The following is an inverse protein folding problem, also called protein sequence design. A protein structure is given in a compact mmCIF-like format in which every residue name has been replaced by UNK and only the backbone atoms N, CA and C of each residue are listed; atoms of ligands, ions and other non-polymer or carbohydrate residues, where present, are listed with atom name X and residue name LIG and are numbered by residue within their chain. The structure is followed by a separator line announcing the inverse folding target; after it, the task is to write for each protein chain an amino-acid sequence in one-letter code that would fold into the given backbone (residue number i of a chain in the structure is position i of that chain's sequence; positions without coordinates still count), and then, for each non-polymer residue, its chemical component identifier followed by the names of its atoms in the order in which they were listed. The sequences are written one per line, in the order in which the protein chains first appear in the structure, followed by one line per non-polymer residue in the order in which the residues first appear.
data_IF_553160962168
#
_entry.id   IF_553160962168
#
_cell.length_a   1.000
_cell.length_b   1.000
_cell.length_c   1.000
_cell.angle_alpha   90.00
_cell.angle_beta   90.00
_cell.angle_gamma   90.00
#
_symmetry.space_group_name_H-M   'P 1'
#
loop_
_entity.id
_entity.type
_entity.pdbx_description
1 polymer ?
#
# COMPACT_ATOMS: atom_id res chain seq x y z
N UNK A 1 -20.30 1.94 -9.10
CA UNK A 1 -19.46 2.53 -7.59
C UNK A 1 -17.80 1.77 -7.38
N UNK A 2 -16.77 2.28 -7.37
CA UNK A 2 -15.41 2.29 -7.55
C UNK A 2 -15.05 1.96 -6.43
N UNK A 3 -14.56 0.30 -6.34
CA UNK A 3 -14.21 -0.48 -5.39
C UNK A 3 -12.85 -0.49 -4.95
N UNK A 4 -11.86 -0.10 -3.98
CA UNK A 4 -10.50 -0.26 -4.22
C UNK A 4 -10.37 -1.18 -2.84
N UNK A 5 -9.49 -2.02 -2.44
CA UNK A 5 -8.67 -2.73 -1.55
C UNK A 5 -7.77 -1.67 -0.45
N UNK A 6 -7.88 -1.23 0.46
CA UNK A 6 -7.14 -0.68 1.07
C UNK A 6 -5.71 -1.46 1.80
N UNK A 7 -4.44 -1.79 1.90
CA UNK A 7 -3.62 -2.16 2.62
C UNK A 7 -3.15 -0.99 3.81
N UNK A 8 -2.88 -1.01 4.79
CA UNK A 8 -2.23 0.07 5.45
C UNK A 8 -1.41 -1.00 6.52
N UNK A 9 0.05 -0.42 6.24
CA UNK A 9 0.64 -1.27 7.03
C UNK A 9 1.68 -0.36 7.91
N UNK A 10 1.43 -0.69 9.16
CA UNK A 10 2.38 0.70 10.13
C UNK A 10 3.29 0.13 10.65
N UNK A 11 4.69 0.83 10.26
CA UNK A 11 5.90 0.58 10.68
C UNK A 11 6.82 1.82 11.39
N UNK A 12 7.13 1.32 12.92
CA UNK A 12 8.41 1.91 13.59
C UNK A 12 9.97 2.03 12.86
N UNK A 13 9.95 0.53 12.82
CA UNK A 13 11.71 0.24 12.54
C UNK A 13 11.26 -0.07 11.08
N UNK A 14 12.46 0.37 10.03
CA UNK A 14 12.88 0.11 8.38
C UNK A 14 12.81 -1.64 8.30
N UNK A 15 11.85 -2.21 7.57
CA UNK A 15 12.11 -3.27 6.98
C UNK A 15 12.66 -3.28 5.54
N UNK A 16 13.33 -3.90 5.37
CA UNK A 16 14.96 -4.00 3.97
C UNK A 16 13.73 -4.82 3.14
N UNK A 17 12.96 -5.56 3.35
CA UNK A 17 12.43 -6.41 2.24
C UNK A 17 10.68 -5.69 2.15
N UNK A 18 10.75 -4.43 2.43
CA UNK A 18 9.18 -3.92 2.40
C UNK A 18 8.30 -4.17 1.18
N UNK A 19 9.13 -3.87 0.17
CA UNK A 19 8.41 -3.57 -1.25
C UNK A 19 8.21 -5.11 -1.95
N UNK A 20 9.18 -6.24 -1.41
CA UNK A 20 8.48 -7.30 -1.42
C UNK A 20 7.12 -7.87 -0.88
N UNK A 21 7.04 -7.26 0.80
CA UNK A 21 6.11 -7.84 1.30
C UNK A 21 4.99 -7.31 0.93
N UNK A 22 4.50 -5.84 0.58
CA UNK A 22 3.83 -5.21 -0.30
C UNK A 22 3.40 -5.93 -1.51
N UNK A 23 4.17 -6.64 -2.25
CA UNK A 23 4.27 -7.00 -3.83
C UNK A 23 3.65 -8.62 -3.32
N UNK A 24 3.59 -9.26 -2.30
CA UNK A 24 3.18 -10.34 -1.73
C UNK A 24 1.63 -10.50 -1.53
N UNK A 25 1.47 -9.33 -0.25
CA UNK A 25 0.08 -9.09 0.50
C UNK A 25 -1.08 -8.69 -0.66
N UNK A 26 -0.49 -7.43 -1.50
CA UNK A 26 -1.01 -7.20 -2.90
C UNK A 26 -1.74 -8.72 -3.53
N UNK A 27 -0.86 -9.44 -4.30
CA UNK A 27 -0.95 -10.40 -4.85
C UNK A 27 -1.80 -11.56 -4.68
N UNK A 28 -1.62 -11.57 -2.72
CA UNK A 28 -2.89 -12.47 -2.39
C UNK A 28 -4.32 -11.98 -2.19
N UNK A 29 -3.95 -10.80 -2.14
CA UNK A 29 -5.55 -9.87 -2.20
C UNK A 29 -6.21 -9.97 -3.78
N UNK A 30 -5.11 -9.95 -5.06
CA UNK A 30 -6.28 -10.28 -6.08
C UNK A 30 -6.10 -12.07 -6.15
N UNK A 31 -5.14 -12.82 -5.50
CA UNK A 31 -5.64 -13.89 -6.02
C UNK A 31 -6.79 -14.52 -4.97
N UNK A 32 -7.00 -13.96 -3.68
CA UNK A 32 -8.44 -14.03 -3.06
C UNK A 32 -9.74 -13.83 -3.90
N UNK A 33 -9.50 -12.60 -4.36
CA UNK A 33 -10.75 -12.32 -5.23
C UNK A 33 -11.17 -13.10 -6.99
N UNK A 34 -9.64 -13.12 -7.43
CA UNK A 34 -9.32 -14.27 -8.97
C UNK A 34 -10.30 -15.59 -8.56
N UNK A 35 -10.06 -15.78 -6.75
CA UNK A 35 -10.43 -17.36 -6.67
C UNK A 35 -12.18 -17.03 -6.40
N UNK A 36 -12.65 -16.10 -5.54
CA UNK A 36 -13.96 -15.65 -5.40
C UNK A 36 -14.65 -15.32 -6.75
N UNK A 37 -14.20 -14.59 -8.08
CA UNK A 37 -14.69 -15.01 -9.24
C UNK A 37 -14.81 -16.06 -10.00
N UNK A 38 -13.81 -16.60 -9.77
CA UNK A 38 -13.81 -18.36 -10.69
C UNK A 38 -14.60 -19.30 -9.81
N UNK A 39 -14.96 -19.09 -8.92
CA UNK A 39 -15.92 -20.05 -8.28
C UNK A 39 -17.38 -19.75 -8.49
N UNK A 40 -17.66 -18.35 -8.83
CA UNK A 40 -18.83 -17.77 -8.88
C UNK A 40 -19.45 -17.91 -10.33
N UNK A 41 -18.16 -17.92 -11.49
CA UNK A 41 -18.63 -18.29 -12.52
C UNK A 41 -18.81 -19.64 -13.04
N UNK A 42 -17.68 -21.06 -12.45
CA UNK A 42 -17.69 -22.05 -11.95
C UNK A 42 -19.44 -22.36 -11.60
N UNK A 43 -20.11 -21.95 -10.36
CA UNK A 43 -21.23 -22.18 -9.82
C UNK A 43 -22.66 -21.75 -10.75
N UNK A 44 -22.59 -20.51 -11.33
CA UNK A 44 -23.07 -20.01 -12.03
C UNK A 44 -23.49 -20.24 -13.45
N UNK A 45 -22.71 -21.02 -14.20
CA UNK A 45 -22.58 -21.49 -15.58
C UNK A 45 -22.44 -20.57 -16.34
N UNK A 46 -21.50 -18.93 -16.10
CA UNK A 46 -21.61 -18.23 -16.61
C UNK A 46 -20.59 -17.60 -17.84
N UNK A 47 -19.33 -18.74 -18.01
CA UNK A 47 -18.71 -18.65 -18.92
C UNK A 47 -19.45 -19.45 -20.13
N UNK A 48 -18.57 -18.40 -21.22
CA UNK A 48 -19.74 -18.63 -22.84
C UNK A 48 -18.36 -19.26 -24.03
N UNK A 49 -17.15 -19.30 -23.38
CA UNK A 49 -16.40 -19.79 -24.41
C UNK A 49 -15.49 -20.41 -23.66
N UNK A 50 -14.23 -21.87 -24.52
CA UNK A 50 -13.85 -22.33 -23.83
C UNK A 50 -12.63 -22.04 -23.04
N UNK A 51 -12.03 -20.48 -23.25
CA UNK A 51 -10.98 -20.13 -23.06
C UNK A 51 -11.35 -19.39 -21.91
N UNK A 52 -12.50 -18.91 -21.40
CA UNK A 52 -13.50 -18.32 -19.67
C UNK A 52 -13.55 -19.43 -19.03
N UNK A 53 -14.19 -20.90 -19.96
CA UNK A 53 -14.35 -22.08 -19.11
C UNK A 53 -13.13 -22.23 -18.92
N UNK A 54 -11.54 -22.38 -19.16
CA UNK A 54 -10.52 -23.17 -18.92
C UNK A 54 -10.07 -22.08 -17.57
N UNK A 55 -9.65 -20.51 -17.84
CA UNK A 55 -9.14 -19.61 -16.80
C UNK A 55 -10.42 -19.31 -15.51
N UNK A 56 -11.28 -20.02 -16.04
CA UNK A 56 -12.54 -19.76 -14.84
C UNK A 56 -13.03 -17.92 -15.13
N UNK A 57 -12.29 -17.70 -15.63
CA UNK A 57 -12.34 -15.59 -15.66
C UNK A 57 -13.13 -15.30 -17.35
N UNK A 58 -14.21 -14.33 -17.32
CA UNK A 58 -14.79 -14.09 -18.58
C UNK A 58 -13.80 -12.54 -19.30
N UNK A 59 -13.74 -12.48 -20.30
CA UNK A 59 -13.07 -11.67 -20.82
C UNK A 59 -13.68 -10.14 -20.50
N UNK A 60 -14.88 -9.84 -20.05
CA UNK A 60 -15.29 -8.80 -18.76
C UNK A 60 -15.58 -8.63 -17.22
N UNK A 61 -14.97 -9.77 -16.86
CA UNK A 61 -14.22 -9.59 -15.29
C UNK A 61 -13.47 -8.78 -15.18
N UNK A 62 -13.39 -8.21 -13.82
CA UNK A 62 -12.35 -6.86 -13.19
C UNK A 62 -12.17 -7.27 -12.00
N UNK A 63 -10.50 -7.04 -11.78
CA UNK A 63 -10.63 -7.48 -9.95
C UNK A 63 -10.45 -5.58 -9.87
N UNK A 64 -10.92 -5.29 -8.83
CA UNK A 64 -10.54 -4.26 -8.04
C UNK A 64 -8.94 -4.08 -7.78
N UNK A 65 -8.64 -2.57 -7.88
CA UNK A 65 -7.55 -2.41 -7.63
C UNK A 65 -7.05 -2.22 -6.10
N UNK A 66 -5.75 -2.63 -5.68
CA UNK A 66 -5.62 -2.74 -4.27
C UNK A 66 -3.95 -2.04 -4.36
N UNK A 67 -4.26 -1.18 -3.18
CA UNK A 67 -3.50 -0.25 -3.06
C UNK A 67 -2.97 -0.08 -1.52
N UNK A 68 -1.44 -0.82 -1.30
CA UNK A 68 -1.33 -0.37 0.13
C UNK A 68 0.05 0.48 0.48
N UNK A 69 -0.27 1.25 0.87
CA UNK A 69 0.23 1.88 1.77
C UNK A 69 0.92 1.79 3.02
N UNK A 70 2.53 1.70 3.10
CA UNK A 70 3.66 1.82 4.54
C UNK A 70 3.20 3.37 5.03
N UNK A 71 2.59 3.21 6.12
CA UNK A 71 2.91 4.51 6.81
C UNK A 71 4.05 4.34 7.92
N UNK A 72 5.48 4.85 7.90
CA UNK A 72 6.66 4.95 8.35
C UNK A 72 6.69 6.33 9.12
N UNK A 73 6.75 5.79 10.77
CA UNK A 73 6.79 6.97 12.00
C UNK A 73 8.17 6.52 12.52
N UNK A 74 9.13 5.98 12.34
CA UNK A 74 9.91 5.72 12.84
C UNK A 74 11.09 7.06 12.87
N UNK A 75 12.30 6.95 14.00
CA UNK A 75 13.07 8.74 14.03
C UNK A 75 13.99 8.67 13.34
N UNK A 76 14.49 7.84 12.22
CA UNK A 76 15.58 7.72 11.42
C UNK A 76 14.40 8.22 9.67
N UNK A 77 15.31 8.48 9.29
CA UNK A 77 14.89 8.90 7.94
C UNK A 77 14.85 7.05 7.02
N UNK A 78 13.82 7.07 6.16
CA UNK A 78 13.65 5.77 5.86
C UNK A 78 15.33 5.61 4.55
N UNK A 79 15.50 4.13 5.02
CA UNK A 79 16.99 4.06 3.80
C UNK A 79 17.08 2.51 3.42
N UNK A 80 15.37 1.83 3.29
CA UNK A 80 15.66 0.67 2.63
C UNK A 80 14.83 1.23 1.10
N UNK A 81 14.70 0.07 0.26
CA UNK A 81 14.25 0.18 -1.29
C UNK A 81 12.89 0.66 -0.72
N UNK A 82 12.49 1.49 -2.01
CA UNK A 82 11.36 1.71 -2.44
C UNK A 82 10.52 0.99 -3.33
N UNK A 83 11.32 0.36 -4.37
CA UNK A 83 10.54 -0.70 -5.52
C UNK A 83 11.42 -2.32 -5.63
N UNK A 84 10.90 -3.40 -6.17
CA UNK A 84 11.23 -4.12 -5.66
C UNK A 84 12.44 -4.47 -6.64
N UNK A 85 12.86 -3.55 -7.91
CA UNK A 85 14.04 -3.30 -8.74
C UNK A 85 15.16 -2.87 -7.84
N UNK A 86 14.84 -2.06 -7.02
CA UNK A 86 16.71 -1.56 -5.93
C UNK A 86 16.75 -2.63 -5.23
N UNK A 87 15.96 -4.23 -4.69
CA UNK A 87 16.32 -5.00 -4.59
C UNK A 87 16.82 -6.19 -5.07
N UNK A 88 17.01 -6.08 -6.47
CA UNK A 88 17.43 -7.50 -7.46
C UNK A 88 18.63 -7.21 -7.96
N UNK A 89 19.06 -7.51 -7.89
CA UNK A 89 21.02 -8.26 -8.83
C UNK A 89 20.51 -8.10 -10.16
N UNK A 90 20.11 -7.18 -10.81
CA UNK A 90 19.26 -6.88 -12.10
C UNK A 90 20.41 -6.05 -13.22
N UNK A 91 20.92 -7.23 -14.22
CA UNK A 91 21.82 -6.56 -15.06
C UNK A 91 20.99 -5.78 -16.21
N UNK A 92 21.84 -4.51 -16.38
CA UNK A 92 21.29 -3.56 -17.28
C UNK A 92 20.25 -4.18 -18.54
N UNK A 93 20.90 -5.50 -19.35
CA UNK A 93 19.99 -5.49 -20.22
C UNK A 93 18.86 -6.19 -20.09
N UNK A 94 18.05 -6.69 -19.00
CA UNK A 94 17.34 -7.35 -18.50
C UNK A 94 16.62 -6.30 -17.59
N UNK A 95 16.66 -5.11 -17.47
CA UNK A 95 15.97 -4.16 -16.87
C UNK A 95 14.67 -3.32 -17.49
N UNK A 96 14.67 -3.42 -18.92
CA UNK A 96 13.41 -4.06 -19.14
C UNK A 96 12.27 -5.06 -19.03
N UNK A 97 12.99 -6.02 -18.85
CA UNK A 97 11.91 -7.19 -18.96
C UNK A 97 11.43 -8.16 -17.61
N UNK A 98 12.40 -7.36 -16.94
CA UNK A 98 11.59 -7.15 -15.94
C UNK A 98 10.64 -6.33 -14.90
N UNK A 99 9.22 -6.61 -14.61
CA UNK A 99 8.26 -5.72 -14.11
C UNK A 99 8.74 -4.67 -12.85
N UNK A 100 8.55 -3.67 -12.27
CA UNK A 100 9.02 -3.15 -11.08
C UNK A 100 7.58 -2.69 -10.12
N UNK A 101 7.92 -3.40 -8.67
CA UNK A 101 6.87 -3.06 -7.96
C UNK A 101 7.26 -2.16 -6.89
N UNK A 102 6.58 -0.79 -6.97
CA UNK A 102 6.66 0.64 -6.14
C UNK A 102 6.25 0.38 -4.99
N UNK A 103 6.07 0.21 -3.61
CA UNK A 103 5.67 0.80 -2.80
C UNK A 103 5.26 2.24 -2.33
N UNK A 104 4.28 2.29 -1.64
CA UNK A 104 3.64 3.86 -1.56
C UNK A 104 4.10 3.65 -0.04
N UNK A 105 5.13 4.69 -0.10
CA UNK A 105 5.67 5.09 1.64
C UNK A 105 5.39 6.76 1.99
N UNK A 106 4.46 6.36 3.10
CA UNK A 106 4.51 7.75 3.94
C UNK A 106 5.39 7.73 5.55
N UNK A 107 6.09 8.79 5.03
CA UNK A 107 7.19 9.09 6.25
C UNK A 107 6.17 10.37 6.99
N UNK A 108 6.25 9.60 8.19
CA UNK A 108 5.17 11.11 8.92
C UNK A 108 6.12 12.35 9.25
N UNK A 109 7.40 11.66 9.32
CA UNK A 109 8.55 13.22 9.84
C UNK A 109 8.85 14.28 8.45
N UNK A 110 7.82 13.83 7.30
CA UNK A 110 8.13 14.66 5.96
C UNK A 110 6.63 14.77 5.15
N UNK A 111 5.58 14.88 6.37
CA UNK A 111 4.25 14.71 5.87
C UNK A 111 3.92 16.51 6.46
N UNK A 112 4.55 17.15 6.32
CA UNK A 112 4.25 18.66 7.07
C UNK A 112 3.38 19.40 5.62
N UNK A 113 3.50 18.87 4.36
CA UNK A 113 2.39 19.22 3.43
C UNK A 113 0.98 18.56 3.40
N UNK A 114 1.25 17.53 4.17
CA UNK A 114 -0.15 16.72 4.04
C UNK A 114 -1.36 17.74 4.69
N UNK A 115 -2.35 17.85 4.65
CA UNK A 115 -3.21 18.13 4.76
C UNK A 115 -5.14 17.23 5.16
N UNK A 116 -5.46 17.14 5.61
CA UNK A 116 -6.59 15.94 5.93
C UNK A 116 -7.93 16.89 6.37
N UNK A 117 -9.12 16.26 5.54
CA UNK A 117 -10.18 16.99 5.78
C UNK A 117 -10.86 16.61 6.95
N UNK A 118 -10.43 15.06 7.23
CA UNK A 118 -10.91 14.84 8.59
C UNK A 118 -10.02 15.52 10.00
N UNK A 119 -10.35 16.06 10.95
CA UNK A 119 -9.64 17.08 11.86
C UNK A 119 -8.96 15.88 12.74
N UNK A 120 -9.98 14.92 13.39
CA UNK A 120 -9.45 13.75 13.98
C UNK A 120 -7.42 13.06 14.02
N UNK A 121 -7.71 12.77 12.21
CA UNK A 121 -6.92 12.24 11.61
C UNK A 121 -5.75 13.28 11.31
N UNK A 122 -6.13 14.68 11.27
CA UNK A 122 -4.75 15.81 11.24
C UNK A 122 -4.62 15.65 12.80
N UNK A 123 -5.40 15.85 13.17
CA UNK A 123 -4.74 15.86 14.53
C UNK A 123 -3.60 15.08 14.90
N UNK A 124 -4.06 13.38 14.87
CA UNK A 124 -3.44 12.73 15.21
C UNK A 124 -1.55 12.62 13.90
N UNK A 125 -2.00 12.88 13.22
CA UNK A 125 -0.29 13.01 12.37
C UNK A 125 0.09 14.67 12.80
N UNK A 126 -0.23 15.12 12.93
CA UNK A 126 0.49 16.75 13.99
C UNK A 126 1.28 16.31 15.30
N UNK A 127 0.50 15.54 16.00
CA UNK A 127 0.85 14.80 17.04
C UNK A 127 2.07 14.00 17.17
N UNK A 128 1.59 12.75 15.84
CA UNK A 128 2.71 12.34 15.83
C UNK A 128 3.99 13.05 15.15
N UNK A 129 3.95 14.08 14.22
CA UNK A 129 5.29 14.59 13.67
C UNK A 129 5.85 15.30 14.46
N UNK A 130 5.48 15.87 15.85
CA UNK A 130 6.00 16.55 17.00
C UNK A 130 6.64 15.39 17.81
N UNK A 131 5.60 14.22 18.09
CA UNK A 131 6.74 13.35 18.93
C UNK A 131 7.97 12.49 18.48
N UNK A 132 7.90 12.16 16.90
CA UNK A 132 8.67 12.08 16.54
C UNK A 132 10.01 12.77 15.57
N UNK A 133 9.81 14.24 15.38
CA UNK A 133 10.41 15.01 15.04
C UNK A 133 11.20 15.45 16.14
N UNK A 134 11.62 14.90 17.33
CA UNK A 134 11.62 15.48 18.60
C UNK A 134 11.53 16.92 18.87
N UNK A 135 10.37 17.58 18.71
CA UNK A 135 10.11 18.48 18.98
C UNK A 135 9.18 18.58 20.66
N UNK A 136 9.29 18.01 21.23
CA UNK A 136 8.49 18.32 22.72
C UNK A 136 7.84 19.10 22.98
N UNK A 137 8.65 20.44 22.77
CA UNK A 137 8.07 22.01 23.32
C UNK A 137 7.01 22.28 22.70
N UNK A 138 6.52 21.32 21.51
CA UNK A 138 5.28 22.10 20.51
C UNK A 138 4.02 21.26 21.19
N UNK A 139 4.13 19.90 21.92
CA UNK A 139 3.27 19.38 22.07
C UNK A 139 1.84 19.94 22.93
N UNK A 140 2.34 20.85 24.27
CA UNK A 140 1.54 21.71 24.93
C UNK A 140 0.70 23.19 24.44
N UNK A 141 1.38 23.36 23.32
CA UNK A 141 0.72 24.35 22.48
C UNK A 141 -0.64 23.74 21.95
N UNK A 142 -0.31 22.80 21.00
CA UNK A 142 -1.68 22.09 20.46
C UNK A 142 -2.66 21.36 21.53
N UNK A 143 -2.30 21.16 22.53
CA UNK A 143 -3.32 20.86 23.46
C UNK A 143 -4.38 22.15 24.09
N UNK A 144 -3.66 23.57 24.23
CA UNK A 144 -3.65 24.64 24.48
C UNK A 144 -4.90 25.45 23.62
N UNK A 145 -4.96 25.04 22.13
CA UNK A 145 -5.80 25.57 21.41
C UNK A 145 -7.01 25.00 21.10
N UNK A 146 -7.09 23.39 21.16
CA UNK A 146 -8.28 22.71 21.58
C UNK A 146 -9.16 23.24 22.00
N UNK A 147 -9.12 23.68 23.55
CA UNK A 147 -9.64 23.91 24.37
C UNK A 147 -10.15 25.26 24.76
#
# INVERSE_FOLDING_TARGET
MDFVIWGIENQQKIHYAMPLRHMIEDALSYLKEYNEIAKKNLDEKTTNTKDEFLSRFKKTDRLHPVITLCVYYGEKEWNGATSLKEMLELPDYLENLVPDYKMNLLQLRNSENLKFKNKDVQTIFDVSRLIYGKNYGKITSIYKEQN
#
